data_IF_691825386938
#
_entry.id   IF_691825386938
#
_cell.length_a   1.000
_cell.length_b   1.000
_cell.length_c   1.000
_cell.angle_alpha   90.00
_cell.angle_beta   90.00
_cell.angle_gamma   90.00
#
_symmetry.space_group_name_H-M   'P 1'
#
loop_
_entity.id
_entity.type
_entity.pdbx_description
1 polymer ?
#
# COMPACT_ATOMS: atom_id res chain seq x y z
N UNK A 1 -15.78 -0.11 10.52
CA UNK A 1 -14.89 -0.01 9.32
C UNK A 1 -13.72 -1.01 9.87
N UNK A 2 -13.67 -1.78 10.49
CA UNK A 2 -12.83 -3.10 10.78
C UNK A 2 -13.62 -4.50 10.07
N UNK A 3 -14.92 -4.28 9.99
CA UNK A 3 -15.73 -5.08 9.82
C UNK A 3 -15.74 -5.45 8.27
N UNK A 4 -16.04 -4.08 7.97
CA UNK A 4 -15.91 -4.27 5.85
C UNK A 4 -14.68 -4.59 5.73
N UNK A 5 -13.32 -4.40 6.64
CA UNK A 5 -12.49 -4.40 5.60
C UNK A 5 -11.74 -6.37 6.00
N UNK A 6 -12.52 -7.08 7.34
CA UNK A 6 -12.62 -8.51 7.27
C UNK A 6 -14.15 -9.05 6.43
N UNK A 7 -14.46 -8.43 6.32
CA UNK A 7 -15.86 -8.69 5.04
C UNK A 7 -15.42 -9.03 3.58
N UNK A 8 -14.74 -8.15 3.67
CA UNK A 8 -13.65 -7.94 2.48
C UNK A 8 -12.86 -8.92 1.72
N UNK A 9 -11.95 -9.41 3.06
CA UNK A 9 -11.15 -10.27 2.57
C UNK A 9 -11.54 -11.54 2.78
N UNK A 10 -12.62 -12.15 3.59
CA UNK A 10 -13.52 -13.31 3.60
C UNK A 10 -14.06 -13.31 2.34
N UNK A 11 -14.59 -12.30 1.58
CA UNK A 11 -15.06 -12.51 0.29
C UNK A 11 -13.95 -13.02 -1.04
N UNK A 12 -12.83 -12.29 -0.71
CA UNK A 12 -12.05 -12.39 -1.69
C UNK A 12 -11.18 -14.22 -1.16
N UNK A 13 -11.22 -14.39 -0.23
CA UNK A 13 -10.54 -15.57 0.07
C UNK A 13 -11.67 -16.36 -0.41
N UNK A 14 -12.87 -16.49 -0.46
CA UNK A 14 -14.13 -17.13 -0.89
C UNK A 14 -13.70 -17.55 -2.46
N UNK A 15 -13.72 -16.49 -3.29
CA UNK A 15 -12.98 -16.21 -4.91
C UNK A 15 -11.36 -16.84 -4.90
N UNK A 16 -11.01 -17.03 -4.25
CA UNK A 16 -9.32 -17.13 -4.28
C UNK A 16 -8.26 -16.56 -4.77
N UNK A 17 -8.74 -15.09 -4.37
CA UNK A 17 -8.27 -13.34 -4.90
C UNK A 17 -7.39 -13.12 -3.67
N UNK A 18 -6.90 -13.70 -2.48
CA UNK A 18 -6.06 -12.99 -1.38
C UNK A 18 -4.63 -12.84 -2.26
N UNK A 19 -4.55 -11.42 -2.39
CA UNK A 19 -2.98 -10.97 -2.71
C UNK A 19 -1.93 -10.90 -1.63
N UNK A 20 -2.49 -10.81 -0.17
CA UNK A 20 -1.86 -10.93 1.02
C UNK A 20 -1.22 -12.57 1.51
N UNK A 21 -1.50 -13.60 1.01
CA UNK A 21 -0.93 -14.24 1.45
C UNK A 21 0.50 -14.55 1.25
N UNK A 22 1.43 -15.20 2.06
CA UNK A 22 0.81 -16.11 3.12
C UNK A 22 0.30 -15.55 4.53
N UNK A 23 0.37 -14.32 4.91
CA UNK A 23 -0.49 -13.61 5.81
C UNK A 23 -1.72 -13.23 6.05
N UNK A 24 -2.17 -14.11 7.07
CA UNK A 24 -4.10 -13.61 7.58
C UNK A 24 -4.23 -12.17 7.58
N UNK A 25 -5.47 -11.61 7.61
CA UNK A 25 -5.79 -10.14 7.92
C UNK A 25 -5.61 -10.11 9.64
N UNK A 26 -5.32 -8.97 10.33
CA UNK A 26 -5.14 -8.66 11.81
C UNK A 26 -6.72 -8.75 11.91
N UNK A 27 -7.00 -9.39 13.42
CA UNK A 27 -5.80 -9.34 14.93
C UNK A 27 -5.04 -10.53 14.49
N UNK A 28 -5.11 -11.74 13.24
CA UNK A 28 -4.63 -13.08 13.70
C UNK A 28 -2.97 -12.72 13.77
N UNK A 29 -2.14 -13.37 14.47
CA UNK A 29 -0.64 -13.59 14.48
C UNK A 29 -0.04 -13.32 13.48
N UNK A 30 0.97 -12.32 13.14
CA UNK A 30 1.44 -12.48 11.76
C UNK A 30 0.67 -11.69 10.68
N UNK A 31 -0.32 -11.43 11.20
CA UNK A 31 -1.99 -11.03 10.17
C UNK A 31 -1.05 -9.29 9.55
N UNK A 32 -1.69 -8.97 8.94
CA UNK A 32 -1.28 -7.49 7.90
C UNK A 32 -2.71 -6.65 7.99
N UNK A 33 -2.14 -5.23 8.59
CA UNK A 33 -2.90 -4.24 8.55
C UNK A 33 -2.54 -2.99 7.62
N UNK A 34 -3.97 -2.72 6.82
CA UNK A 34 -3.71 -1.44 5.96
C UNK A 34 -3.76 -0.52 6.52
N UNK A 35 -2.55 0.40 5.39
CA UNK A 35 -2.42 1.58 6.50
C UNK A 35 -2.06 2.73 5.36
N UNK A 36 -1.59 2.52 3.85
CA UNK A 36 -2.22 2.93 2.85
C UNK A 36 -2.83 2.53 1.58
N UNK A 37 -3.32 3.06 0.37
CA UNK A 37 -3.29 2.78 -1.06
C UNK A 37 -2.70 4.05 -1.77
N UNK A 38 -2.55 3.51 -3.18
CA UNK A 38 -2.29 4.80 -4.46
C UNK A 38 -3.72 4.77 -5.42
N UNK A 39 -3.34 5.49 -6.24
CA UNK A 39 -4.05 5.50 -7.64
C UNK A 39 -3.70 4.43 -8.31
N UNK A 40 -3.10 3.76 -7.86
CA UNK A 40 -2.22 2.63 -9.39
C UNK A 40 -3.13 1.08 -8.54
N UNK A 41 -3.78 1.44 -7.65
CA UNK A 41 -4.53 0.43 -7.18
C UNK A 41 -3.21 -0.75 -6.00
N UNK A 42 -2.11 -0.29 -5.78
CA UNK A 42 -1.16 -0.65 -4.48
C UNK A 42 -1.83 -0.51 -3.55
N UNK A 43 -1.61 -1.83 -2.50
CA UNK A 43 -2.34 -1.77 -0.97
C UNK A 43 -0.92 -2.23 -0.13
N UNK A 44 -1.24 -1.15 0.61
CA UNK A 44 0.55 -1.07 1.82
C UNK A 44 -0.40 -1.27 3.24
N UNK A 45 0.88 -2.21 3.33
CA UNK A 45 0.45 -2.96 5.24
C UNK A 45 1.58 -2.88 6.03
N UNK A 46 1.36 -3.16 7.26
CA UNK A 46 2.09 -3.55 8.39
C UNK A 46 1.86 -5.15 8.51
N UNK A 47 3.06 -6.03 8.70
CA UNK A 47 3.20 -7.21 8.67
C UNK A 47 3.08 -7.10 10.71
N UNK A 48 2.30 -7.80 11.43
CA UNK A 48 2.37 -7.56 12.72
C UNK A 48 2.88 -8.94 13.47
N UNK A 49 3.99 -9.04 13.31
CA UNK A 49 4.59 -10.51 13.83
C UNK A 49 5.36 -9.84 15.26
N UNK A 50 5.34 -8.82 15.17
CA UNK A 50 6.42 -8.23 16.15
C UNK A 50 5.52 -7.79 17.59
N UNK A 51 5.10 -8.07 18.53
CA UNK A 51 4.64 -7.02 19.90
C UNK A 51 4.83 -6.10 20.27
N UNK A 52 6.16 -5.50 19.35
CA UNK A 52 6.64 -3.67 19.27
C UNK A 52 5.96 -3.65 17.99
N UNK A 53 4.93 -2.31 17.70
CA UNK A 53 4.74 -1.64 16.36
C UNK A 53 5.43 -1.19 15.80
N UNK A 54 6.27 -0.49 16.46
CA UNK A 54 7.99 0.11 16.06
C UNK A 54 8.59 -0.77 15.01
N UNK A 55 8.45 -2.43 15.26
CA UNK A 55 8.94 -3.28 14.52
C UNK A 55 8.51 -3.55 13.21
N UNK A 56 7.39 -3.21 13.49
CA UNK A 56 6.39 -3.80 11.70
C UNK A 56 6.69 -3.52 10.40
N UNK A 57 7.39 -4.27 9.48
CA UNK A 57 7.96 -4.28 8.18
C UNK A 57 6.37 -4.01 7.86
N UNK A 58 7.01 -3.77 6.31
CA UNK A 58 5.87 -3.48 4.99
C UNK A 58 5.79 -4.41 4.19
N UNK A 59 4.14 -4.78 3.63
CA UNK A 59 4.48 -5.48 2.56
C UNK A 59 3.00 -4.70 1.91
N UNK A 60 3.62 -4.85 0.41
CA UNK A 60 2.87 -4.20 -0.58
C UNK A 60 2.49 -5.13 -1.71
N UNK A 61 1.10 -4.97 -1.71
CA UNK A 61 0.10 -5.40 -3.31
C UNK A 61 0.54 -5.23 -4.57
N UNK A 62 0.49 -5.03 -5.41
CA UNK A 62 0.10 -4.65 -6.85
C UNK A 62 -1.25 -5.44 -7.23
N UNK A 63 -2.19 -4.86 -8.39
CA UNK A 63 -3.00 -5.32 -9.01
C UNK A 63 -2.86 -6.48 -9.35
N UNK A 64 -4.60 -7.47 -8.70
CA UNK A 64 -4.59 -8.78 -8.78
C UNK A 64 -4.20 -10.06 -7.99
N UNK A 65 -3.98 -11.51 -8.29
CA UNK A 65 -4.04 -12.29 -7.47
C UNK A 65 -2.49 -12.89 -6.79
N UNK A 66 -1.24 -11.98 -7.63
CA UNK A 66 -0.04 -12.11 -7.01
C UNK A 66 0.41 -11.60 -5.66
N UNK A 67 1.42 -12.56 -5.38
CA UNK A 67 1.51 -12.24 -3.88
C UNK A 67 2.32 -10.92 -3.92
N UNK A 68 2.08 -10.27 -2.70
CA UNK A 68 3.13 -9.12 -2.84
C UNK A 68 4.39 -9.12 -2.13
N UNK A 69 5.17 -8.46 -2.57
CA UNK A 69 6.40 -7.74 -1.94
C UNK A 69 6.72 -7.54 -0.57
N UNK A 70 7.29 -8.68 0.59
CA UNK A 70 7.80 -7.38 1.51
C UNK A 70 8.78 -6.79 1.87
N UNK A 71 9.19 -5.79 2.11
CA UNK A 71 10.24 -4.90 2.99
C UNK A 71 10.49 -5.08 4.22
N UNK A 72 12.06 -5.32 4.24
CA UNK A 72 12.53 -5.28 5.73
C UNK A 72 12.49 -4.27 6.11
N UNK A 73 11.62 -2.97 6.22
CA UNK A 73 11.60 -1.70 6.83
C UNK A 73 10.33 -1.54 7.51
N UNK A 74 10.67 -0.39 8.23
CA UNK A 74 9.35 -0.06 8.79
C UNK A 74 8.43 1.46 7.85
N UNK A 75 7.33 1.94 8.00
CA UNK A 75 6.53 2.20 7.22
C UNK A 75 6.86 3.90 6.56
N UNK A 76 7.94 4.17 8.11
CA UNK A 76 9.14 5.76 7.98
C UNK A 76 9.48 5.57 6.89
N UNK A 77 10.47 4.45 7.12
CA UNK A 77 11.52 4.07 6.17
C UNK A 77 11.60 3.75 5.07
N UNK A 78 10.45 2.88 4.30
CA UNK A 78 9.95 3.11 3.26
C UNK A 78 9.52 3.88 2.46
N UNK A 79 8.60 5.12 3.41
CA UNK A 79 8.35 6.13 2.52
C UNK A 79 9.59 7.42 2.44
N UNK A 80 10.68 7.43 3.37
CA UNK A 80 11.31 8.13 3.13
C UNK A 80 12.32 7.41 1.87
N UNK A 81 12.37 6.18 1.76
CA UNK A 81 13.26 5.98 0.75
C UNK A 81 12.31 5.99 -0.94
N UNK A 82 11.34 6.07 -1.09
CA UNK A 82 10.30 6.32 -1.93
C UNK A 82 10.40 7.36 -2.44
N UNK A 83 10.12 8.56 -1.03
CA UNK A 83 10.51 10.30 -1.76
C UNK A 83 11.88 11.03 -1.85
N UNK A 84 12.91 9.89 -1.27
CA UNK A 84 14.16 10.33 -1.55
C UNK A 84 14.96 9.34 -2.55
N UNK A 85 14.49 8.12 -2.72
CA UNK A 85 15.46 7.77 -4.37
C UNK A 85 14.90 8.11 -5.64
N UNK A 86 15.51 8.11 -6.44
CA UNK A 86 15.21 8.02 -7.78
C UNK A 86 15.22 6.80 -8.40
N UNK A 87 15.41 5.79 -7.82
CA UNK A 87 15.22 4.35 -8.58
C UNK A 87 14.79 3.37 -7.68
N UNK A 88 13.78 3.87 -6.57
CA UNK A 88 13.23 2.97 -5.54
C UNK A 88 12.33 2.24 -6.66
N UNK A 89 11.58 0.73 -6.60
CA UNK A 89 10.89 -0.24 -7.45
C UNK A 89 9.54 0.68 -7.26
N UNK A 90 9.21 1.45 -6.23
CA UNK A 90 8.10 2.12 -6.30
C UNK A 90 8.12 3.90 -6.15
N UNK A 91 9.64 4.19 -6.61
CA UNK A 91 9.54 5.54 -6.67
C UNK A 91 8.30 6.22 -6.75
N UNK A 92 7.74 7.50 -6.89
CA UNK A 92 7.15 8.43 -7.88
C UNK A 92 7.91 9.17 -8.16
N UNK A 93 8.39 8.77 -9.91
CA UNK A 93 9.29 10.27 -10.43
C UNK A 93 7.94 11.24 -10.23
N UNK A 94 8.10 11.92 -9.63
CA UNK A 94 7.73 13.66 -9.46
C UNK A 94 7.46 14.47 -11.14
N UNK A 95 6.71 14.06 -11.72
CA UNK A 95 5.73 14.69 -12.61
C UNK A 95 4.41 14.53 -11.95
N UNK A 96 4.49 14.90 -10.92
CA UNK A 96 3.06 15.55 -9.60
C UNK A 96 2.61 16.42 -10.81
N UNK A 97 2.24 16.09 -12.21
CA UNK A 97 1.23 17.06 -13.33
C UNK A 97 -0.10 16.69 -13.22
N UNK A 98 -0.65 16.10 -12.38
CA UNK A 98 -1.96 16.31 -12.17
C UNK A 98 -2.17 15.45 -10.87
N UNK A 99 -3.35 16.31 -9.84
CA UNK A 99 -3.77 15.30 -8.55
C UNK A 99 -5.34 16.05 -8.99
N UNK A 100 -6.00 15.00 -8.78
CA UNK A 100 -7.70 15.75 -9.20
C UNK A 100 -8.88 16.55 -8.36
N UNK A 101 -7.86 17.31 -7.54
CA UNK A 101 -8.57 18.69 -7.42
C UNK A 101 -7.84 19.67 -8.05
N UNK A 102 -6.93 19.41 -8.91
CA UNK A 102 -6.24 20.92 -10.21
C UNK A 102 -6.32 20.27 -11.42
N UNK A 103 -7.06 20.97 -12.17
CA UNK A 103 -6.98 20.98 -13.85
C UNK A 103 -5.18 21.48 -13.89
N UNK A 104 -4.87 20.91 -15.08
CA UNK A 104 -3.65 21.28 -16.04
C UNK A 104 -4.37 22.87 -16.07
N UNK A 105 -4.37 23.94 -15.49
CA UNK A 105 -3.93 25.14 -16.10
C UNK A 105 -2.97 25.16 -17.67
N UNK A 106 -3.83 25.90 -18.56
CA UNK A 106 -3.36 25.24 -19.93
C UNK A 106 -2.35 26.90 -19.91
N UNK A 107 -1.38 27.42 -20.16
CA UNK A 107 -0.69 28.37 -20.27
C UNK A 107 -1.66 29.85 -21.15
N UNK A 108 -2.72 29.70 -21.74
CA UNK A 108 -3.70 30.20 -22.42
C UNK A 108 -4.80 31.34 -21.34
N UNK A 109 -4.94 30.55 -20.21
CA UNK A 109 -5.81 31.30 -19.26
C UNK A 109 -5.45 32.51 -18.57
N UNK A 110 -4.34 33.18 -19.37
CA UNK A 110 -4.12 34.62 -18.88
C UNK A 110 -4.14 35.71 -20.47
N UNK A 111 -5.12 36.11 -20.42
CA UNK A 111 -5.47 36.89 -21.44
C UNK A 111 -6.79 37.95 -21.21
#
# INVERSE_FOLDING_TARGET
MPEEVISYAETNKRLGQDPWEPHPPFPASGGILTWAGNEHEQSFYWVTEDPDPDRWTVYVTDVGPDAGTRFDCTATEFLHRQLAGPRHPFSHPAAIRAHWFQACSSPDDLS
#
